data_IF_850260605728
#
_entry.id   IF_850260605728
#
_cell.length_a   1.000
_cell.length_b   1.000
_cell.length_c   1.000
_cell.angle_alpha   90.00
_cell.angle_beta   90.00
_cell.angle_gamma   90.00
#
_symmetry.space_group_name_H-M   'P 1'
#
loop_
_entity.id
_entity.type
_entity.pdbx_description
1 polymer ?
#
# COMPACT_ATOMS: atom_id res chain seq x y z
N UNK A 1 21.29 -14.99 -22.94
CA UNK A 1 20.38 -15.22 -22.11
C UNK A 1 20.61 -14.70 -20.46
N UNK A 2 21.59 -15.12 -20.08
CA UNK A 2 22.31 -14.56 -18.66
C UNK A 2 22.70 -13.14 -18.44
N UNK A 3 23.69 -13.12 -19.82
CA UNK A 3 24.02 -11.36 -19.69
C UNK A 3 23.02 -10.16 -19.68
N UNK A 4 21.61 -10.76 -20.29
CA UNK A 4 20.94 -10.05 -20.54
C UNK A 4 20.17 -9.81 -19.60
N UNK A 5 20.04 -10.62 -18.55
CA UNK A 5 19.22 -11.08 -17.15
C UNK A 5 20.10 -10.14 -16.42
N UNK A 6 21.57 -10.08 -16.42
CA UNK A 6 22.44 -9.56 -15.56
C UNK A 6 21.94 -7.54 -15.35
N UNK A 7 22.05 -7.30 -17.10
CA UNK A 7 21.44 -6.01 -17.46
C UNK A 7 20.74 -5.21 -16.92
N UNK A 8 19.25 -6.36 -17.16
CA UNK A 8 17.80 -5.76 -16.74
C UNK A 8 18.05 -5.70 -15.16
N UNK A 9 18.99 -6.87 -14.31
CA UNK A 9 19.01 -6.37 -13.21
C UNK A 9 19.77 -5.26 -12.25
N UNK A 10 20.41 -4.78 -13.29
CA UNK A 10 21.20 -3.17 -13.02
C UNK A 10 20.98 -2.48 -13.30
N UNK A 11 19.52 -1.84 -14.09
CA UNK A 11 19.33 -1.33 -14.79
C UNK A 11 18.92 -0.28 -13.86
N UNK A 12 19.55 1.14 -13.73
CA UNK A 12 19.09 2.42 -12.85
C UNK A 12 16.90 2.71 -12.97
N UNK A 13 16.90 2.06 -14.05
CA UNK A 13 14.87 2.02 -14.41
C UNK A 13 14.07 1.14 -13.76
N UNK A 14 14.73 0.08 -13.60
CA UNK A 14 14.20 -0.87 -12.80
C UNK A 14 14.43 -0.39 -11.07
N UNK A 15 15.09 0.48 -10.63
CA UNK A 15 14.96 1.21 -9.32
C UNK A 15 13.47 1.95 -9.14
N UNK A 16 13.33 2.15 -10.56
CA UNK A 16 12.10 3.48 -10.43
C UNK A 16 10.87 3.01 -11.05
N UNK A 17 10.97 1.53 -11.17
CA UNK A 17 9.85 0.83 -11.83
C UNK A 17 8.74 0.89 -10.37
N UNK A 18 7.48 0.61 -10.67
CA UNK A 18 6.36 0.49 -9.54
C UNK A 18 7.08 -1.51 -9.39
N UNK A 19 6.65 -1.80 -8.97
CA UNK A 19 6.79 -3.22 -8.57
C UNK A 19 5.54 -3.97 -8.34
N UNK A 20 4.24 -2.71 -8.20
CA UNK A 20 2.74 -2.99 -8.10
C UNK A 20 2.48 -2.68 -9.47
N UNK A 21 1.69 -3.87 -9.99
CA UNK A 21 1.11 -3.62 -11.60
C UNK A 21 -0.34 -3.95 -11.48
N UNK A 22 -1.09 -3.78 -10.81
CA UNK A 22 -2.34 -4.07 -10.54
C UNK A 22 -3.12 -2.88 -10.33
N UNK A 23 -4.51 -2.36 -10.58
CA UNK A 23 -4.97 -1.42 -10.92
C UNK A 23 -4.99 -0.69 -9.20
N UNK A 24 -4.96 -0.81 -8.40
CA UNK A 24 -5.21 0.07 -7.10
C UNK A 24 -3.84 0.81 -7.06
N UNK A 25 -4.29 2.45 -7.34
CA UNK A 25 -3.36 3.73 -7.56
C UNK A 25 -2.60 4.01 -6.14
N UNK A 26 -1.95 3.89 -5.35
CA UNK A 26 -0.98 4.27 -4.20
C UNK A 26 -1.58 3.55 -3.30
N UNK A 27 -1.53 2.40 -3.03
CA UNK A 27 -1.72 0.96 -2.34
C UNK A 27 -0.28 0.52 -2.56
N UNK A 28 0.63 -0.05 -1.50
CA UNK A 28 2.12 -0.83 -1.34
C UNK A 28 1.66 -1.64 -0.25
N UNK A 29 0.51 -1.67 0.65
CA UNK A 29 0.49 -2.28 1.72
C UNK A 29 0.67 -3.95 1.91
N UNK A 30 1.71 -4.42 2.53
CA UNK A 30 2.02 -6.18 2.65
C UNK A 30 0.29 -6.83 2.87
N UNK A 31 -0.33 -7.52 1.96
CA UNK A 31 -1.25 -7.92 2.39
C UNK A 31 -0.61 -9.60 2.32
N UNK A 32 0.14 -10.07 3.09
CA UNK A 32 0.50 -11.44 3.02
C UNK A 32 0.29 -12.19 4.08
N UNK A 33 -0.33 -13.23 4.26
CA UNK A 33 -0.84 -14.51 5.02
C UNK A 33 0.31 -15.20 5.53
N UNK A 34 1.03 -15.37 4.24
CA UNK A 34 2.19 -16.32 4.18
C UNK A 34 1.64 -17.96 3.76
N UNK A 35 2.98 -18.39 2.88
CA UNK A 35 2.43 -19.44 2.12
C UNK A 35 1.74 -21.08 3.01
N UNK A 36 2.93 -21.09 4.03
CA UNK A 36 2.18 -21.80 4.91
C UNK A 36 1.01 -21.47 5.59
N UNK A 37 0.80 -20.55 5.95
CA UNK A 37 -0.54 -20.65 6.69
C UNK A 37 -2.27 -20.43 5.96
N UNK A 38 -1.83 -20.11 4.49
CA UNK A 38 -2.01 -20.44 3.71
C UNK A 38 -2.90 -22.07 2.91
N UNK A 39 -1.95 -22.66 3.43
CA UNK A 39 -1.62 -24.25 3.26
C UNK A 39 -2.38 -24.83 4.13
N UNK A 40 -2.20 -24.48 5.34
CA UNK A 40 -2.99 -24.98 6.93
C UNK A 40 -4.55 -24.11 6.89
N UNK A 41 -4.44 -23.18 6.38
CA UNK A 41 -5.86 -22.48 6.16
C UNK A 41 -6.77 -23.18 5.29
N UNK A 42 -6.66 -23.84 4.43
CA UNK A 42 -7.14 -24.25 3.34
C UNK A 42 -6.97 -25.93 3.93
N UNK A 43 -6.69 -26.68 4.93
CA UNK A 43 -6.32 -28.00 5.10
C UNK A 43 -7.30 -27.66 6.85
N UNK A 44 -7.44 -26.30 7.08
CA UNK A 44 -8.49 -26.14 8.47
C UNK A 44 -9.97 -26.02 7.74
N UNK A 45 -9.93 -26.01 6.65
CA UNK A 45 -11.27 -25.66 6.02
C UNK A 45 -11.82 -27.53 6.30
N UNK A 46 -11.14 -28.12 5.55
CA UNK A 46 -11.72 -29.80 5.26
C UNK A 46 -11.82 -30.18 6.52
N UNK A 47 -10.54 -30.06 8.02
CA UNK A 47 -10.25 -30.73 9.05
C UNK A 47 -11.26 -30.42 10.20
N UNK A 48 -11.39 -29.08 10.23
CA UNK A 48 -11.82 -28.21 10.96
C UNK A 48 -13.63 -28.10 10.82
N UNK A 49 -13.88 -28.95 12.06
CA UNK A 49 -15.84 -29.07 12.46
C UNK A 49 -16.85 -28.16 13.05
N UNK A 50 -16.12 -27.29 13.91
CA UNK A 50 -16.56 -26.30 14.27
C UNK A 50 -17.16 -25.49 13.70
N UNK A 51 -18.47 -24.62 14.38
CA UNK A 51 -19.25 -23.70 13.81
C UNK A 51 -18.37 -22.72 13.76
N UNK A 52 -17.63 -21.68 14.46
CA UNK A 52 -16.69 -21.19 14.26
C UNK A 52 -15.70 -21.36 12.81
N UNK A 53 -15.35 -22.10 12.37
CA UNK A 53 -14.94 -22.46 10.97
C UNK A 53 -15.92 -21.98 9.87
N UNK A 54 -17.16 -22.32 9.81
CA UNK A 54 -17.68 -21.70 8.77
C UNK A 54 -18.20 -20.01 9.33
N UNK A 55 -18.21 -19.82 10.26
CA UNK A 55 -18.06 -18.06 10.19
C UNK A 55 -16.65 -17.52 9.72
N UNK A 56 -15.25 -17.79 10.38
CA UNK A 56 -13.97 -17.18 10.06
C UNK A 56 -14.29 -17.44 8.15
N UNK A 57 -14.34 -18.59 7.57
CA UNK A 57 -14.78 -19.00 6.08
C UNK A 57 -15.73 -17.45 5.40
N UNK A 58 -16.60 -17.72 6.11
CA UNK A 58 -17.72 -16.55 5.64
C UNK A 58 -17.23 -15.24 5.49
N UNK A 59 -16.71 -14.89 6.73
CA UNK A 59 -16.09 -13.72 6.65
C UNK A 59 -14.86 -13.41 5.71
N UNK A 60 -13.95 -14.43 5.66
CA UNK A 60 -13.06 -14.29 4.82
C UNK A 60 -13.13 -14.17 3.23
N UNK A 61 -14.51 -14.60 3.02
CA UNK A 61 -14.58 -14.71 1.60
C UNK A 61 -15.18 -13.61 1.59
N UNK A 62 -15.78 -12.88 2.56
CA UNK A 62 -16.73 -11.75 2.23
C UNK A 62 -15.66 -10.19 1.94
N UNK A 63 -14.70 -10.52 2.89
CA UNK A 63 -13.52 -9.50 3.14
C UNK A 63 -12.98 -9.55 1.82
N UNK A 64 -12.44 -10.26 0.98
CA UNK A 64 -11.61 -10.61 -0.13
C UNK A 64 -12.84 -9.77 -1.09
N UNK A 65 -13.86 -10.23 -1.41
CA UNK A 65 -14.59 -9.64 -2.06
C UNK A 65 -14.63 -8.59 -2.09
N UNK A 66 -14.91 -7.54 -0.88
CA UNK A 66 -15.38 -6.44 -0.78
C UNK A 66 -13.94 -5.49 -1.17
N UNK A 67 -12.89 -6.08 -1.01
CA UNK A 67 -11.11 -6.15 -1.36
C UNK A 67 -11.13 -5.63 -2.68
N UNK A 68 -11.85 -6.05 -3.02
CA UNK A 68 -11.98 -6.14 -4.85
C UNK A 68 -12.21 -4.79 -5.51
N UNK A 69 -13.03 -3.82 -4.72
CA UNK A 69 -14.07 -2.86 -4.97
C UNK A 69 -14.43 -2.69 -6.48
N UNK A 70 -13.68 -1.51 -7.01
CA UNK A 70 -14.20 -0.95 -8.27
C UNK A 70 -14.00 -2.82 -9.31
N UNK A 71 -13.23 -3.46 -9.44
CA UNK A 71 -13.12 -4.86 -10.11
C UNK A 71 -14.58 -5.76 -10.03
N UNK A 72 -15.42 -5.29 -8.71
CA UNK A 72 -16.60 -6.01 -8.91
C UNK A 72 -17.91 -5.16 -8.33
N UNK A 73 -17.36 -4.02 -9.21
CA UNK A 73 -18.61 -2.59 -8.52
C UNK A 73 -20.09 -3.74 -8.47
N UNK A 74 -20.79 -4.46 -9.43
CA UNK A 74 -22.39 -4.93 -8.68
C UNK A 74 -22.01 -4.98 -7.06
N UNK A 75 -21.18 -5.72 -6.43
CA UNK A 75 -21.23 -5.87 -5.18
C UNK A 75 -20.90 -4.79 -4.39
N UNK A 76 -20.22 -4.03 -4.78
CA UNK A 76 -19.50 -2.81 -3.93
C UNK A 76 -20.33 -1.85 -3.90
N UNK A 77 -21.29 -1.38 -5.21
CA UNK A 77 -22.59 -0.69 -4.71
C UNK A 77 -23.55 -0.83 -4.07
N UNK A 78 -23.96 -2.33 -4.30
CA UNK A 78 -24.47 -2.55 -3.20
C UNK A 78 -24.04 -2.45 -1.76
N UNK A 79 -23.25 -2.67 -1.10
CA UNK A 79 -22.68 -2.17 -0.31
C UNK A 79 -22.88 -0.45 0.10
N UNK A 80 -22.35 0.36 -0.71
CA UNK A 80 -22.54 1.94 -0.63
C UNK A 80 -23.64 2.16 -0.56
N UNK A 81 -24.96 1.72 -0.84
CA UNK A 81 -26.20 1.91 -0.76
C UNK A 81 -26.72 1.32 0.27
N UNK A 82 -26.62 0.32 0.62
CA UNK A 82 -27.67 -0.31 1.94
C UNK A 82 -26.52 -0.48 3.00
N UNK A 83 -25.54 -0.22 3.26
CA UNK A 83 -24.76 -0.67 4.47
C UNK A 83 -24.05 0.26 4.89
N UNK A 84 -24.69 0.75 6.43
CA UNK A 84 -23.88 2.25 6.87
C UNK A 84 -22.74 2.63 7.11
N UNK A 85 -22.56 3.58 6.66
CA UNK A 85 -21.42 4.51 6.71
C UNK A 85 -20.41 3.32 5.67
N UNK A 86 -20.42 2.76 4.87
CA UNK A 86 -19.73 2.01 4.32
C UNK A 86 -18.76 2.92 2.90
N UNK A 87 -19.56 4.10 2.08
CA UNK A 87 -19.62 4.88 1.83
C UNK A 87 -18.33 6.03 2.17
N UNK A 88 -18.37 5.90 3.68
CA UNK A 88 -17.01 6.45 4.31
C UNK A 88 -15.69 6.07 4.29
N UNK A 89 -15.12 5.00 3.76
CA UNK A 89 -14.40 4.49 3.58
C UNK A 89 -13.93 4.85 2.26
N UNK A 90 -12.68 5.40 2.24
CA UNK A 90 -12.04 5.51 0.99
C UNK A 90 -11.05 4.28 0.30
N UNK A 91 -9.80 3.73 1.37
CA UNK A 91 -9.44 2.52 1.22
C UNK A 91 -9.76 1.19 1.26
N UNK A 92 -10.77 0.64 0.03
CA UNK A 92 -11.53 -0.65 0.35
C UNK A 92 -10.52 -1.86 0.75
N UNK A 93 -9.06 -2.25 -0.01
CA UNK A 93 -8.00 -2.99 0.43
C UNK A 93 -7.76 -3.43 1.57
N UNK A 94 -8.16 -2.11 2.71
CA UNK A 94 -7.87 -2.23 4.01
C UNK A 94 -8.77 -3.48 5.06
N UNK A 95 -9.67 -3.61 4.15
CA UNK A 95 -10.03 -4.67 4.67
C UNK A 95 -9.88 -5.83 4.86
N UNK A 96 -8.66 -6.17 4.40
CA UNK A 96 -8.33 -7.61 4.33
C UNK A 96 -7.01 -7.63 5.29
N UNK A 97 -7.14 -6.78 6.51
CA UNK A 97 -7.11 -6.87 7.91
C UNK A 97 -7.55 -8.36 8.46
N UNK A 98 -8.79 -7.76 8.28
CA UNK A 98 -9.83 -9.17 8.65
C UNK A 98 -9.33 -10.30 8.45
N UNK A 99 -9.31 -10.42 7.13
CA UNK A 99 -8.77 -11.75 6.75
C UNK A 99 -7.71 -12.56 6.74
N UNK A 100 -6.69 -11.44 7.01
CA UNK A 100 -5.42 -11.42 7.39
C UNK A 100 -5.33 -12.32 9.18
N UNK A 101 -6.19 -12.19 9.48
CA UNK A 101 -6.35 -12.16 10.89
C UNK A 101 -7.68 -13.43 10.98
N UNK A 102 -8.19 -13.63 10.11
CA UNK A 102 -9.46 -14.94 9.91
C UNK A 102 -8.34 -16.45 9.58
N UNK A 103 -7.74 -16.41 8.46
CA UNK A 103 -7.33 -16.92 7.46
C UNK A 103 -5.83 -17.89 8.95
N UNK A 104 -4.85 -16.90 9.88
CA UNK A 104 -4.15 -17.83 10.60
C UNK A 104 -5.02 -18.41 11.97
N UNK A 105 -6.05 -17.73 12.44
CA UNK A 105 -6.50 -18.54 13.04
C UNK A 105 -7.18 -19.92 12.47
N UNK A 106 -7.73 -20.31 11.47
CA UNK A 106 -8.15 -21.57 11.45
C UNK A 106 -7.05 -22.11 11.48
N UNK A 107 -6.04 -21.75 10.31
CA UNK A 107 -4.82 -22.12 10.68
C UNK A 107 -4.35 -22.98 12.07
N UNK A 108 -4.07 -21.90 12.82
CA UNK A 108 -4.15 -22.64 14.27
C UNK A 108 -4.73 -23.31 14.71
N UNK A 109 -6.42 -23.14 14.74
CA UNK A 109 -7.09 -24.74 14.92
C UNK A 109 -7.04 -25.57 14.44
N UNK A 110 -6.52 -26.08 13.10
CA UNK A 110 -6.16 -27.09 12.48
C UNK A 110 -4.88 -27.47 12.91
N UNK A 111 -4.15 -26.70 13.13
CA UNK A 111 -2.68 -26.69 14.24
C UNK A 111 -3.03 -28.14 15.08
N UNK A 112 -3.54 -27.32 16.25
CA UNK A 112 -4.56 -27.78 17.48
C UNK A 112 -4.96 -29.20 17.34
N UNK A 113 -6.17 -29.25 16.41
CA UNK A 113 -6.36 -30.39 16.26
C UNK A 113 -5.62 -31.84 15.68
N UNK A 114 -4.41 -31.41 14.95
CA UNK A 114 -3.59 -32.13 14.19
C UNK A 114 -2.78 -32.86 15.87
N UNK A 115 -2.46 -31.70 16.56
CA UNK A 115 -0.98 -32.05 17.57
C UNK A 115 -2.25 -32.89 18.83
N UNK A 116 -2.86 -32.53 18.79
CA UNK A 116 -4.39 -33.04 20.02
C UNK A 116 -4.61 -34.53 19.65
N UNK A 117 -4.57 -35.03 18.37
CA UNK A 117 -4.65 -36.19 17.30
C UNK A 117 -4.08 -36.07 16.01
N UNK A 118 -2.54 -36.74 16.64
CA UNK A 118 -2.12 -36.99 14.66
C UNK A 118 -2.71 -37.68 13.65
N UNK A 119 -3.73 -39.02 14.19
CA UNK A 119 -4.13 -39.97 13.53
C UNK A 119 -5.37 -39.09 12.60
N UNK A 120 -5.86 -38.11 12.82
CA UNK A 120 -6.23 -37.33 11.98
C UNK A 120 -5.80 -37.26 10.67
N UNK A 121 -4.50 -37.04 9.97
CA UNK A 121 -4.07 -36.58 8.95
C UNK A 121 -4.46 -38.12 8.43
N UNK A 122 -4.46 -39.44 8.69
CA UNK A 122 -4.16 -40.58 8.41
C UNK A 122 -5.96 -41.39 8.14
N UNK A 123 -7.14 -40.66 8.79
CA UNK A 123 -8.20 -40.57 9.19
C UNK A 123 -8.91 -39.67 7.58
N UNK A 124 -8.06 -38.54 7.72
CA UNK A 124 -8.85 -37.33 6.62
C UNK A 124 -7.68 -37.09 5.45
N UNK A 125 -6.36 -38.28 4.99
CA UNK A 125 -5.80 -38.30 4.15
C UNK A 125 -6.66 -37.87 2.74
N UNK A 126 -7.29 -37.85 2.90
CA UNK A 126 -7.90 -36.75 1.11
C UNK A 126 -8.15 -35.76 1.21
N UNK A 127 -8.41 -35.15 2.37
CA UNK A 127 -7.93 -33.54 2.73
C UNK A 127 -6.94 -33.00 3.01
N UNK A 128 -6.00 -33.90 3.45
CA UNK A 128 -4.32 -33.99 3.46
C UNK A 128 -3.71 -33.77 2.10
N UNK A 129 -3.92 -34.60 1.20
CA UNK A 129 -3.37 -34.37 -0.31
C UNK A 129 -3.62 -33.48 -0.79
N UNK A 130 -5.22 -33.35 -0.90
CA UNK A 130 -6.22 -31.97 -1.52
C UNK A 130 -5.32 -30.92 -1.38
N UNK A 131 -5.55 -30.73 -0.07
CA UNK A 131 -4.89 -29.14 0.12
C UNK A 131 -3.70 -28.53 0.18
N UNK A 132 -2.89 -29.63 0.63
CA UNK A 132 -1.13 -29.95 -0.62
C UNK A 132 -1.06 -29.64 -2.15
N UNK A 133 -2.49 -30.33 -2.68
CA UNK A 133 -2.45 -30.59 -3.82
C UNK A 133 -2.92 -29.03 -4.61
N UNK A 134 -4.11 -28.47 -3.94
CA UNK A 134 -4.65 -27.09 -4.36
C UNK A 134 -3.57 -26.53 -4.01
N UNK A 135 -2.66 -25.64 -3.25
CA UNK A 135 -1.90 -24.99 -2.89
C UNK A 135 -0.60 -24.65 -3.56
N UNK A 136 -0.10 -26.14 -3.44
CA UNK A 136 1.19 -26.49 -3.99
C UNK A 136 1.09 -26.68 -5.40
N UNK A 137 0.13 -26.87 -5.92
CA UNK A 137 -0.33 -27.41 -7.55
C UNK A 137 -0.43 -25.77 -8.61
N UNK A 138 -1.18 -25.21 -7.15
CA UNK A 138 -1.30 -23.54 -7.76
C UNK A 138 0.29 -22.48 -7.47
N UNK A 139 0.92 -22.74 -6.83
CA UNK A 139 1.96 -22.14 -6.53
C UNK A 139 3.23 -22.66 -7.90
N UNK A 140 2.97 -24.30 -7.95
CA UNK A 140 3.43 -24.60 -8.79
C UNK A 140 3.18 -24.66 -10.59
N UNK A 141 2.15 -24.53 -10.68
CA UNK A 141 1.52 -23.42 -12.17
C UNK A 141 2.11 -22.35 -12.20
N UNK A 142 1.74 -21.51 -11.31
CA UNK A 142 2.54 -19.98 -11.52
C UNK A 142 3.44 -19.99 -11.81
N UNK A 143 4.80 -20.90 -11.06
CA UNK A 143 6.34 -20.64 -11.43
C UNK A 143 6.40 -21.56 -12.64
N UNK A 144 5.75 -22.76 -13.16
CA UNK A 144 5.98 -22.74 -14.70
C UNK A 144 5.11 -21.76 -15.75
N UNK A 145 4.09 -21.80 -15.39
CA UNK A 145 3.73 -21.26 -16.58
C UNK A 145 3.16 -19.52 -16.18
N UNK A 146 3.98 -18.85 -15.67
CA UNK A 146 3.51 -17.37 -15.53
C UNK A 146 2.30 -16.58 -16.14
N UNK A 147 2.75 -16.73 -17.51
CA UNK A 147 1.87 -16.11 -18.28
C UNK A 147 0.36 -16.60 -18.58
N UNK A 148 0.04 -17.81 -17.59
CA UNK A 148 -1.65 -18.05 -17.62
C UNK A 148 -2.13 -17.33 -16.60
N UNK A 149 -1.02 -16.16 -15.84
CA UNK A 149 -1.65 -15.53 -14.44
C UNK A 149 -2.14 -14.59 -14.81
N UNK A 150 -1.35 -13.52 -15.52
CA UNK A 150 -1.22 -12.43 -15.45
C UNK A 150 -0.28 -11.95 -17.05
N UNK A 151 -0.22 -10.75 -17.88
CA UNK A 151 0.80 -9.81 -18.83
C UNK A 151 1.73 -9.16 -18.04
N UNK A 152 1.62 -8.79 -16.69
CA UNK A 152 2.39 -7.97 -15.77
C UNK A 152 2.79 -6.79 -16.11
N UNK A 153 1.31 -6.24 -17.40
CA UNK A 153 1.74 -4.63 -17.86
C UNK A 153 0.65 -4.16 -16.95
N UNK A 154 0.28 -2.83 -16.64
CA UNK A 154 -1.05 -2.13 -16.49
C UNK A 154 -1.42 -1.94 -18.23
N UNK A 155 -2.78 -1.31 -18.05
CA UNK A 155 -4.07 -1.33 -19.07
C UNK A 155 -2.70 0.13 -19.94
N UNK A 156 -2.62 0.93 -19.30
CA UNK A 156 -2.52 1.99 -20.14
C UNK A 156 -0.91 1.78 -20.39
N UNK A 157 0.48 0.81 -20.07
CA UNK A 157 1.33 0.59 -20.48
C UNK A 157 1.63 -0.93 -22.15
N UNK A 158 0.08 -1.06 -21.61
CA UNK A 158 -0.31 -1.94 -23.16
C UNK A 158 -0.61 -1.25 -23.82
N UNK A 159 -1.05 -0.63 -23.99
CA UNK A 159 -1.72 0.87 -24.71
C UNK A 159 -0.56 1.43 -25.16
N UNK A 160 0.56 1.98 -24.55
CA UNK A 160 2.16 3.02 -24.92
C UNK A 160 2.94 1.54 -25.57
N UNK A 161 2.89 0.07 -25.37
CA UNK A 161 3.94 -0.35 -26.06
C UNK A 161 3.74 -0.62 -27.38
N UNK A 162 2.01 -0.20 -27.76
CA UNK A 162 2.25 -0.04 -29.17
C UNK A 162 2.99 1.10 -29.83
N UNK A 163 3.22 2.35 -29.03
CA UNK A 163 3.91 3.54 -29.80
C UNK A 163 5.37 3.26 -29.97
N UNK A 164 6.02 3.93 -31.06
CA UNK A 164 7.27 4.12 -31.44
C UNK A 164 8.12 4.94 -30.19
N UNK A 165 9.14 4.01 -29.75
CA UNK A 165 10.25 4.00 -28.97
C UNK A 165 10.24 3.77 -27.41
N UNK A 166 8.96 3.08 -26.84
CA UNK A 166 8.22 2.58 -25.85
C UNK A 166 8.58 0.72 -25.46
N UNK A 167 8.12 0.54 -26.77
CA UNK A 167 8.00 -1.38 -26.77
C UNK A 167 9.03 -1.75 -26.41
N UNK A 168 10.56 -1.75 -26.09
CA UNK A 168 11.54 -2.23 -25.30
C UNK A 168 11.22 -1.81 -23.95
N UNK A 169 11.20 -0.61 -23.58
CA UNK A 169 10.95 -0.27 -22.20
C UNK A 169 10.13 -1.24 -21.28
N UNK A 170 8.55 -1.11 -22.14
CA UNK A 170 7.55 -1.94 -21.53
C UNK A 170 7.94 -3.45 -21.49
N UNK A 171 8.51 -4.01 -22.37
CA UNK A 171 9.13 -5.20 -22.50
C UNK A 171 9.42 -5.67 -21.45
N UNK A 172 11.10 -5.11 -21.27
CA UNK A 172 11.51 -5.11 -20.32
C UNK A 172 11.22 -4.94 -18.51
N UNK A 173 10.37 -4.05 -18.30
CA UNK A 173 9.49 -3.91 -16.91
C UNK A 173 8.89 -5.44 -17.29
N UNK A 174 7.81 -6.09 -18.48
CA UNK A 174 7.09 -6.63 -18.00
C UNK A 174 7.89 -8.24 -17.88
N UNK A 175 9.34 -8.32 -18.67
CA UNK A 175 9.73 -9.46 -18.06
C UNK A 175 10.78 -9.43 -16.56
N UNK A 176 10.96 -8.47 -16.51
CA UNK A 176 11.35 -8.08 -14.59
C UNK A 176 10.18 -8.38 -13.44
N UNK A 177 8.57 -8.24 -13.84
CA UNK A 177 7.57 -8.85 -12.94
C UNK A 177 7.33 -9.71 -13.03
N UNK A 178 7.79 -10.38 -14.61
CA UNK A 178 7.44 -11.95 -14.69
C UNK A 178 8.36 -12.47 -13.92
N UNK A 179 9.76 -12.10 -13.80
CA UNK A 179 10.67 -13.12 -13.08
C UNK A 179 10.51 -12.78 -11.14
N UNK A 180 10.30 -11.62 -11.02
CA UNK A 180 9.73 -11.35 -9.37
C UNK A 180 8.81 -12.32 -9.24
N UNK A 181 7.55 -12.52 -9.73
CA UNK A 181 6.54 -13.31 -9.88
C UNK A 181 7.10 -14.87 -9.66
N UNK A 182 7.43 -15.30 -10.56
CA UNK A 182 8.11 -16.72 -10.81
C UNK A 182 8.71 -16.89 -9.79
N UNK A 183 9.71 -15.92 -9.19
CA UNK A 183 10.47 -16.25 -8.05
C UNK A 183 9.84 -16.16 -7.04
N UNK A 184 8.77 -15.49 -6.60
CA UNK A 184 8.08 -15.68 -5.19
C UNK A 184 6.67 -17.20 -5.69
N UNK A 185 6.88 -17.29 -6.85
CA UNK A 185 5.88 -18.59 -6.83
C UNK A 185 6.75 -20.08 -6.77
N UNK A 186 7.66 -19.60 -6.82
CA UNK A 186 9.09 -20.79 -6.70
C UNK A 186 9.04 -20.83 -5.26
N UNK A 187 9.16 -19.93 -4.57
CA UNK A 187 9.17 -19.91 -3.21
C UNK A 187 8.07 -20.25 -2.16
N UNK A 188 7.16 -19.77 -3.02
CA UNK A 188 5.96 -20.78 -1.85
C UNK A 188 5.60 -21.72 -2.24
N UNK A 189 5.49 -22.37 -3.19
CA UNK A 189 5.83 -23.82 -3.63
C UNK A 189 6.76 -24.55 -2.63
N UNK A 190 7.90 -24.60 -2.71
CA UNK A 190 8.90 -24.70 -1.65
C UNK A 190 8.56 -24.50 -0.05
N UNK A 191 8.04 -23.87 0.42
CA UNK A 191 7.48 -23.49 1.66
C UNK A 191 6.23 -24.32 2.32
N UNK A 192 5.19 -24.25 0.82
CA UNK A 192 4.13 -25.27 1.38
C UNK A 192 4.60 -26.62 1.33
N UNK A 193 5.56 -27.11 0.65
CA UNK A 193 6.41 -28.34 0.03
C UNK A 193 7.21 -29.42 1.52
N UNK A 194 8.00 -27.77 1.89
CA UNK A 194 8.37 -28.48 3.25
C UNK A 194 7.11 -27.77 4.84
N UNK A 195 6.44 -27.69 4.85
CA UNK A 195 4.75 -27.27 5.46
C UNK A 195 4.47 -28.73 5.15
N UNK A 196 4.17 -29.40 4.21
CA UNK A 196 3.50 -30.25 3.62
C UNK A 196 4.71 -32.24 4.05
N UNK A 197 5.62 -31.93 4.24
CA UNK A 197 7.02 -32.77 3.95
C UNK A 197 6.75 -33.06 5.42
N UNK A 198 6.84 -31.92 6.80
CA UNK A 198 6.85 -31.57 8.34
C UNK A 198 5.59 -32.19 8.81
N UNK A 199 4.35 -32.40 8.25
CA UNK A 199 2.86 -32.75 8.26
C UNK A 199 2.96 -34.19 7.98
N UNK A 200 3.54 -34.45 6.89
CA UNK A 200 3.39 -35.96 6.39
C UNK A 200 4.82 -37.03 7.54
N UNK A 201 5.89 -36.20 7.74
CA UNK A 201 6.65 -36.90 9.01
C UNK A 201 6.12 -37.02 10.48
N UNK A 202 4.77 -36.00 10.86
CA UNK A 202 4.28 -35.93 11.80
C UNK A 202 3.17 -37.34 11.94
N UNK A 203 2.49 -37.82 10.61
CA UNK A 203 1.64 -38.44 10.40
C UNK A 203 2.36 -40.07 10.07
N UNK A 204 3.39 -39.97 9.69
CA UNK A 204 4.31 -41.23 10.05
C UNK A 204 4.76 -42.14 10.94
N UNK A 205 4.54 -41.47 12.21
CA UNK A 205 5.45 -41.30 12.75
C UNK A 205 6.80 -41.10 13.22
N UNK A 206 7.67 -40.52 12.46
CA UNK A 206 8.77 -40.59 12.14
C UNK A 206 9.48 -39.55 12.66
N UNK A 207 8.69 -38.00 13.02
CA UNK A 207 9.14 -37.05 14.17
C UNK A 207 8.02 -36.77 14.89
N UNK A 208 8.40 -36.24 16.66
CA UNK A 208 7.44 -36.38 17.51
C UNK A 208 6.90 -34.51 17.27
N UNK A 209 5.65 -34.36 17.67
CA UNK A 209 4.82 -33.34 17.63
C UNK A 209 5.84 -32.28 17.78
N UNK A 210 6.86 -32.25 18.86
CA UNK A 210 7.33 -30.91 19.36
C UNK A 210 8.54 -30.41 18.27
N UNK A 211 8.79 -31.35 17.91
CA UNK A 211 10.08 -31.14 16.22
C UNK A 211 9.49 -30.77 15.69
N UNK A 212 8.19 -31.43 15.01
CA UNK A 212 7.48 -30.73 14.17
C UNK A 212 7.00 -29.43 13.82
N UNK A 213 6.55 -29.16 15.34
CA UNK A 213 6.29 -27.81 16.13
C UNK A 213 7.29 -26.50 15.81
N UNK A 214 8.44 -26.68 16.32
CA UNK A 214 9.52 -26.31 15.66
C UNK A 214 9.87 -25.83 14.24
N UNK A 215 9.80 -27.05 13.42
CA UNK A 215 9.76 -26.91 11.89
C UNK A 215 8.94 -26.12 11.28
N UNK A 216 7.62 -25.96 11.93
CA UNK A 216 7.16 -25.02 11.05
C UNK A 216 6.87 -24.11 11.56
N UNK A 217 7.63 -23.33 12.93
CA UNK A 217 7.98 -22.03 13.27
C UNK A 217 9.17 -21.24 12.58
N UNK A 218 9.90 -22.34 12.55
CA UNK A 218 11.18 -21.84 11.37
C UNK A 218 10.48 -21.80 10.20
N UNK A 219 10.00 -22.77 9.12
CA UNK A 219 9.56 -22.05 8.32
C UNK A 219 8.28 -21.06 7.83
N UNK A 220 7.73 -20.90 8.62
CA UNK A 220 7.10 -19.23 8.94
C UNK A 220 7.93 -18.48 8.87
N UNK A 221 8.88 -18.44 9.96
CA UNK A 221 9.75 -17.36 10.22
C UNK A 221 10.44 -17.56 8.68
N UNK A 222 10.95 -17.92 8.21
CA UNK A 222 11.69 -17.83 6.86
C UNK A 222 10.52 -17.61 5.47
N UNK A 223 9.39 -18.00 5.87
CA UNK A 223 8.46 -17.42 5.01
C UNK A 223 8.35 -15.83 5.48
N UNK A 224 8.06 -15.36 6.47
CA UNK A 224 7.43 -13.60 6.57
C UNK A 224 8.70 -13.01 6.84
N UNK A 225 9.57 -12.79 7.28
CA UNK A 225 10.54 -12.82 7.46
C UNK A 225 11.26 -11.54 6.28
N UNK A 226 11.86 -12.51 4.84
CA UNK A 226 11.85 -11.58 4.35
C UNK A 226 10.51 -10.68 3.20
N UNK A 227 9.71 -11.01 3.54
CA UNK A 227 8.64 -10.27 3.50
C UNK A 227 8.05 -9.13 3.79
N UNK A 228 8.39 -8.97 5.15
CA UNK A 228 8.29 -8.10 6.16
C UNK A 228 9.54 -6.94 6.07
N UNK A 229 10.51 -7.39 5.71
CA UNK A 229 11.69 -6.41 5.20
C UNK A 229 11.96 -5.81 4.14
N UNK A 230 11.24 -6.17 3.32
CA UNK A 230 11.42 -5.29 1.94
C UNK A 230 10.10 -3.92 2.96
N UNK A 231 9.06 -3.93 3.55
CA UNK A 231 8.16 -2.96 4.19
C UNK A 231 9.20 -2.03 4.99
N UNK A 232 9.75 -3.04 6.04
CA UNK A 232 10.40 -2.39 7.29
C UNK A 232 11.83 -2.70 7.58
N UNK A 233 12.48 -1.91 6.96
CA UNK A 233 14.16 -2.18 7.02
C UNK A 233 14.60 -1.43 7.82
N UNK A 234 16.04 -1.53 8.04
CA UNK A 234 17.01 -0.56 8.50
C UNK A 234 17.21 0.95 7.93
N UNK A 235 16.61 1.16 6.86
CA UNK A 235 16.69 2.49 6.01
C UNK A 235 15.24 3.19 6.51
N UNK A 236 14.00 2.89 6.86
CA UNK A 236 12.77 3.21 7.54
C UNK A 236 13.06 4.09 9.14
N UNK A 237 14.61 3.23 9.79
CA UNK A 237 14.74 4.44 11.17
C UNK A 237 15.25 5.68 10.64
N UNK A 238 14.99 6.61 11.40
CA UNK A 238 15.82 7.74 11.65
C UNK A 238 16.45 7.88 13.69
N UNK A 239 17.21 8.72 13.18
CA UNK A 239 18.10 8.65 14.53
C UNK A 239 17.26 9.74 15.83
N UNK A 240 17.48 9.27 16.85
CA UNK A 240 16.50 10.42 17.63
C UNK A 240 16.56 11.93 17.80
N UNK A 241 17.64 12.20 17.12
CA UNK A 241 18.04 13.84 17.10
C UNK A 241 16.68 14.03 15.45
N UNK A 242 16.66 13.29 14.42
CA UNK A 242 16.20 13.56 13.58
C UNK A 242 14.69 13.56 13.56
N UNK A 243 14.15 12.65 14.52
CA UNK A 243 12.90 12.74 15.14
C UNK A 243 12.81 13.50 15.68
N UNK A 244 13.34 14.02 16.34
CA UNK A 244 13.15 15.57 17.40
C UNK A 244 12.77 16.43 16.41
N UNK A 245 13.61 16.85 15.78
CA UNK A 245 13.38 17.96 14.58
C UNK A 245 14.03 17.14 13.58
N UNK A 246 12.36 17.03 12.48
CA UNK A 246 11.82 16.31 11.35
C UNK A 246 12.28 16.94 10.19
N UNK A 247 12.37 18.57 10.63
CA UNK A 247 12.40 19.55 9.63
C UNK A 247 13.07 20.37 10.17
N UNK A 248 14.47 20.49 9.65
CA UNK A 248 15.24 21.49 10.16
C UNK A 248 15.27 22.95 9.55
N UNK A 249 14.81 24.24 10.56
CA UNK A 249 14.70 25.34 9.75
C UNK A 249 15.41 26.24 8.91
N UNK A 250 15.22 26.67 7.98
CA UNK A 250 15.68 27.51 6.70
C UNK A 250 16.09 29.03 7.53
N UNK A 251 16.78 29.57 6.58
CA UNK A 251 16.79 30.76 6.65
C UNK A 251 15.14 31.62 6.53
N UNK A 252 14.49 31.13 5.65
CA UNK A 252 13.45 31.69 5.10
C UNK A 252 12.57 31.90 6.56
N UNK A 253 12.49 30.25 6.88
CA UNK A 253 11.52 30.16 8.37
C UNK A 253 12.27 31.38 9.39
N UNK A 254 13.48 31.64 9.60
CA UNK A 254 14.04 31.99 10.70
C UNK A 254 13.18 33.52 10.07
N UNK A 255 13.44 34.04 9.03
CA UNK A 255 12.85 35.46 8.60
C UNK A 255 11.41 35.81 8.95
N UNK A 256 10.95 35.20 8.21
CA UNK A 256 9.48 34.61 8.94
C UNK A 256 8.92 34.78 10.27
N UNK A 257 9.62 34.09 11.17
CA UNK A 257 9.36 33.81 12.65
C UNK A 257 9.79 34.88 13.59
N UNK A 258 10.69 35.67 12.75
CA UNK A 258 10.53 37.47 13.73
C UNK A 258 9.75 38.35 13.61
N UNK A 259 8.49 38.36 12.65
CA UNK A 259 7.11 38.67 13.07
C UNK A 259 6.16 37.94 14.36
N UNK A 260 5.90 39.14 14.64
CA UNK A 260 5.23 38.64 16.22
C UNK A 260 3.35 39.06 15.87
N UNK A 261 3.12 38.99 14.72
CA UNK A 261 2.02 39.10 15.06
C UNK A 261 1.62 37.38 14.07
N UNK A 262 0.89 36.64 15.13
CA UNK A 262 0.51 35.09 14.29
C UNK A 262 -0.85 34.91 13.73
N UNK A 263 -1.09 36.54 13.03
CA UNK A 263 -2.73 35.95 12.29
C UNK A 263 -2.08 36.43 10.72
N UNK A 264 -0.89 35.83 10.26
CA UNK A 264 -1.11 35.70 8.76
C UNK A 264 -1.02 34.09 8.56
N UNK A 265 -0.71 33.92 7.08
CA UNK A 265 -0.55 32.94 6.54
C UNK A 265 1.03 32.90 5.17
N UNK A 266 1.33 32.02 5.73
CA UNK A 266 2.50 31.61 4.33
C UNK A 266 2.39 30.55 3.38
N UNK A 267 2.49 30.80 1.83
CA UNK A 267 3.08 30.18 0.71
C UNK A 267 3.86 29.90 1.05
N UNK A 268 4.55 28.20 0.51
CA UNK A 268 5.93 28.21 0.41
C UNK A 268 5.87 27.24 -1.56
N UNK A 269 6.35 28.29 -2.48
CA UNK A 269 5.91 28.29 -3.54
C UNK A 269 7.65 27.38 -3.71
N UNK A 270 8.27 26.90 -2.90
CA UNK A 270 9.88 26.32 -3.15
C UNK A 270 9.35 24.61 -2.91
N UNK A 271 8.12 24.49 -2.60
CA UNK A 271 7.80 22.98 -1.77
C UNK A 271 8.40 22.14 -2.87
N UNK A 272 8.16 22.32 -4.28
CA UNK A 272 8.51 21.48 -5.16
C UNK A 272 8.56 22.24 -6.72
N UNK A 273 8.48 21.00 -8.28
CA UNK A 273 8.79 21.70 -8.83
C UNK A 273 7.54 22.49 -9.77
N UNK A 274 6.69 22.53 -9.10
CA UNK A 274 5.19 23.52 -9.42
C UNK A 274 4.61 23.63 -8.29
N UNK A 275 3.53 24.67 -8.25
CA UNK A 275 2.78 25.32 -7.20
C UNK A 275 1.99 24.19 -6.53
N UNK A 276 1.59 23.15 -7.17
CA UNK A 276 0.51 22.47 -6.67
C UNK A 276 1.47 21.89 -5.65
N UNK A 277 2.62 21.44 -5.83
CA UNK A 277 3.71 20.68 -4.73
C UNK A 277 3.01 21.26 -3.42
N UNK A 278 3.08 22.79 -3.26
CA UNK A 278 2.79 23.56 -2.25
C UNK A 278 1.29 23.32 -1.35
N UNK A 279 0.29 22.10 -2.05
CA UNK A 279 -0.98 22.11 -1.30
C UNK A 279 -0.54 20.64 -1.16
N UNK A 280 0.70 19.96 -0.96
CA UNK A 280 0.81 18.98 -0.73
C UNK A 280 1.75 18.40 0.43
N UNK A 281 2.52 19.57 0.59
CA UNK A 281 4.04 19.47 1.32
C UNK A 281 3.39 19.40 2.80
N UNK A 282 3.91 18.98 4.05
CA UNK A 282 3.67 19.37 5.38
C UNK A 282 4.45 19.89 5.72
N UNK A 283 5.79 19.98 5.71
CA UNK A 283 6.84 21.01 6.29
C UNK A 283 6.81 22.07 6.44
N UNK A 284 5.70 23.51 5.69
CA UNK A 284 5.83 24.60 5.96
C UNK A 284 4.93 24.69 7.16
N UNK A 285 3.80 23.66 7.27
CA UNK A 285 2.67 23.77 8.79
C UNK A 285 3.46 23.46 9.59
N UNK A 286 4.53 22.98 9.78
CA UNK A 286 5.13 22.88 10.97
C UNK A 286 5.88 23.88 12.02
N UNK A 287 6.27 25.07 10.51
CA UNK A 287 6.30 26.30 11.38
C UNK A 287 5.36 27.18 11.22
N UNK A 288 4.89 27.28 10.21
CA UNK A 288 3.84 28.27 9.93
C UNK A 288 2.53 27.76 9.38
N UNK A 289 1.03 28.61 9.63
CA UNK A 289 -0.22 28.73 8.80
C UNK A 289 0.31 28.46 7.43
N UNK A 290 0.16 27.49 6.72
CA UNK A 290 0.15 27.15 5.83
C UNK A 290 -1.17 27.68 4.86
N UNK A 291 -0.94 28.12 3.57
CA UNK A 291 -1.72 28.39 2.76
C UNK A 291 -2.46 26.93 2.63
N UNK A 292 -0.95 25.94 2.41
CA UNK A 292 -0.85 24.41 1.30
C UNK A 292 -1.40 23.55 2.77
N UNK A 293 -0.57 22.77 2.62
CA UNK A 293 -0.49 21.53 3.09
C UNK A 293 -1.40 20.51 3.22
N UNK A 294 -0.98 18.74 3.49
CA UNK A 294 -1.58 18.01 2.88
C UNK A 294 -2.65 17.31 4.20
N UNK A 295 -3.87 16.93 3.91
CA UNK A 295 -4.80 16.62 4.97
C UNK A 295 -5.77 16.17 3.95
N UNK A 296 -5.78 14.50 4.79
CA UNK A 296 -7.04 13.42 4.18
C UNK A 296 -8.30 14.01 4.08
N UNK A 297 -8.84 15.10 4.99
CA UNK A 297 -10.38 15.15 4.99
C UNK A 297 -10.66 17.02 4.95
N UNK A 298 -9.92 17.48 3.83
CA UNK A 298 -9.81 18.76 3.10
C UNK A 298 -11.13 18.91 2.82
N UNK A 299 -11.63 19.91 3.15
CA UNK A 299 -13.23 20.64 2.73
C UNK A 299 -13.24 21.01 1.19
N UNK A 300 -14.33 20.68 0.81
CA UNK A 300 -14.49 20.32 -1.07
C UNK A 300 -14.36 21.71 -1.79
N UNK A 301 -14.68 22.42 -0.28
CA UNK A 301 -14.85 24.47 -1.43
C UNK A 301 -13.76 24.56 -0.94
N UNK A 302 -12.32 24.32 -0.23
CA UNK A 302 -11.18 24.46 -0.30
C UNK A 302 -10.51 23.77 -1.23
N UNK A 303 -10.57 22.59 -1.69
CA UNK A 303 -9.86 21.54 -2.84
C UNK A 303 -10.41 22.64 -4.14
N UNK A 304 -11.39 22.82 -4.16
CA UNK A 304 -12.15 23.79 -5.54
C UNK A 304 -11.12 24.80 -5.84
N UNK A 305 -11.30 25.88 -4.67
CA UNK A 305 -10.66 27.27 -4.65
C UNK A 305 -8.90 26.26 -4.74
N UNK A 306 -8.29 25.51 -4.68
CA UNK A 306 -6.61 25.50 -5.00
C UNK A 306 -6.87 25.08 -6.55
N UNK A 307 -7.84 24.33 -6.70
CA UNK A 307 -7.47 23.32 -8.38
C UNK A 307 -8.18 24.97 -9.19
N UNK A 308 -8.68 25.70 -8.87
CA UNK A 308 -8.97 27.12 -9.71
C UNK A 308 -8.63 28.05 -9.92
N UNK A 309 -7.73 28.25 -8.25
CA UNK A 309 -7.60 29.97 -8.11
C UNK A 309 -5.79 29.60 -7.68
N UNK A 310 -5.44 29.12 -6.94
CA UNK A 310 -4.28 28.82 -5.95
C UNK A 310 -3.19 28.59 -6.66
N UNK A 311 -3.56 27.36 -7.49
CA UNK A 311 -2.57 26.72 -8.39
C UNK A 311 -1.59 27.72 -9.13
N UNK A 312 -3.03 28.77 -10.06
CA UNK A 312 -2.69 29.77 -10.63
C UNK A 312 -2.32 30.76 -10.35
N UNK A 313 -2.15 30.80 -8.63
CA UNK A 313 -1.56 31.93 -7.85
C UNK A 313 -2.33 33.24 -8.02
N UNK A 314 -3.45 33.26 -7.94
CA UNK A 314 -4.23 34.13 -8.08
C UNK A 314 -3.86 35.22 -6.76
N UNK A 315 -3.90 36.36 -7.28
CA UNK A 315 -3.31 37.23 -6.05
C UNK A 315 -4.63 37.85 -5.53
N UNK A 316 -5.82 38.19 -5.55
CA UNK A 316 -7.06 38.19 -5.11
C UNK A 316 -7.13 37.30 -3.90
N UNK A 317 -7.19 36.26 -4.33
CA UNK A 317 -7.66 35.03 -3.17
C UNK A 317 -6.36 35.14 -2.38
N UNK A 318 -4.93 35.10 -2.64
CA UNK A 318 -3.89 34.81 -1.96
C UNK A 318 -4.03 36.18 -1.17
N UNK A 319 -4.41 37.35 -0.70
CA UNK A 319 -4.80 38.16 -0.59
C UNK A 319 -6.27 38.02 0.54
N UNK A 320 -7.19 37.71 0.21
CA UNK A 320 -8.10 37.21 0.90
C UNK A 320 -7.88 35.79 1.99
N UNK A 321 -7.09 34.86 1.82
CA UNK A 321 -6.40 34.26 2.64
C UNK A 321 -5.08 34.63 3.38
N UNK A 322 -4.99 36.03 3.75
CA UNK A 322 -4.36 37.03 4.31
C UNK A 322 -2.92 36.10 4.28
N UNK A 323 -2.28 35.73 3.07
CA UNK A 323 -1.10 35.36 2.68
C UNK A 323 -0.13 36.29 2.57
N UNK A 324 0.56 36.58 3.93
CA UNK A 324 1.39 37.36 3.99
C UNK A 324 2.92 37.44 3.59
N UNK A 325 3.30 36.42 3.35
CA UNK A 325 4.54 35.74 2.93
C UNK A 325 4.82 34.57 2.16
N UNK A 326 5.28 34.65 0.73
CA UNK A 326 5.57 33.91 -0.32
C UNK A 326 7.05 33.40 -0.09
N UNK A 327 7.17 32.08 0.24
CA UNK A 327 8.81 31.55 -0.04
C UNK A 327 8.85 31.05 -1.56
N UNK A 328 9.63 31.46 -2.07
CA UNK A 328 10.38 31.29 -3.56
C UNK A 328 11.52 30.57 -3.37
N UNK A 329 11.99 30.04 -4.86
CA UNK A 329 12.80 28.76 -5.08
C UNK A 329 13.84 30.10 -5.71
N UNK A 330 15.28 30.08 -5.59
CA UNK A 330 15.96 31.01 -6.31
C UNK A 330 16.98 30.05 -6.90
N UNK A 331 17.42 30.41 -8.06
CA UNK A 331 18.11 29.44 -8.91
C UNK A 331 19.52 28.79 -8.75
N UNK A 332 20.17 28.61 -7.25
CA UNK A 332 20.95 27.96 -6.67
C UNK A 332 20.66 27.39 -5.76
N UNK A 333 19.41 26.63 -5.74
CA UNK A 333 18.24 25.77 -4.64
C UNK A 333 18.16 26.64 -3.28
N UNK A 334 18.47 27.75 -3.30
CA UNK A 334 18.32 28.19 -2.10
C UNK A 334 16.92 29.06 -1.85
N UNK A 335 15.93 29.43 -0.68
CA UNK A 335 15.07 29.93 -0.65
C UNK A 335 14.96 31.84 -0.27
N UNK A 336 13.87 32.14 -1.17
CA UNK A 336 13.83 33.58 -0.65
C UNK A 336 11.85 34.04 -0.20
N UNK A 337 12.07 35.09 0.61
CA UNK A 337 10.65 35.65 1.00
C UNK A 337 10.82 36.25 0.66
N UNK A 338 9.45 36.67 0.34
CA UNK A 338 9.09 38.09 -0.39
C UNK A 338 7.52 38.24 0.13
N UNK A 339 7.94 39.42 0.78
CA UNK A 339 6.44 39.71 1.50
C UNK A 339 4.98 40.51 0.61
N UNK A 340 3.96 39.80 0.68
CA UNK A 340 2.28 40.47 -0.26
C UNK A 340 2.46 41.41 0.55
N UNK A 341 2.23 42.57 0.09
CA UNK A 341 1.88 44.14 0.48
C UNK A 341 0.11 43.99 0.82
N UNK A 342 -0.27 42.95 -0.39
CA UNK A 342 -1.63 43.34 -0.82
C UNK A 342 -2.73 42.20 0.52
N UNK A 343 -1.90 40.90 1.56
CA UNK A 343 -2.73 40.76 1.99
C UNK A 343 -3.69 41.33 3.84
N UNK A 344 -4.79 40.88 3.20
CA UNK A 344 -6.63 41.88 4.17
C UNK A 344 -6.14 41.37 5.08
N UNK A 345 -5.55 40.98 5.96
CA UNK A 345 -5.95 40.64 7.31
C UNK A 345 -6.37 39.45 7.36
N UNK A 346 -7.13 39.13 9.14
CA UNK A 346 -8.36 38.13 9.57
C UNK A 346 -9.56 39.11 8.67
N UNK A 347 -10.15 40.03 8.27
CA UNK A 347 -11.00 40.55 8.47
C UNK A 347 -10.91 42.09 7.72
N UNK A 348 -11.96 41.73 6.45
CA UNK A 348 -11.85 43.47 5.72
C UNK A 348 -13.43 43.51 5.46
N UNK A 349 -13.74 44.97 5.07
CA UNK A 349 -15.33 45.16 4.53
C UNK A 349 -15.16 44.52 2.81
N UNK A 350 -15.88 44.38 2.43
CA UNK A 350 -16.40 44.56 1.03
C UNK A 350 -17.36 45.72 0.61
N UNK A 351 -16.91 46.19 -0.56
CA UNK A 351 -17.97 47.39 -1.07
C UNK A 351 -19.57 46.62 -1.78
N UNK A 352 -19.47 45.47 -2.20
CA UNK A 352 -20.25 44.94 -2.52
C UNK A 352 -20.48 43.66 -2.26
N UNK A 353 -21.84 42.42 -2.29
CA UNK A 353 -22.05 41.21 -2.19
C UNK A 353 -23.28 40.82 -3.26
N UNK A 354 -22.56 40.03 -4.14
CA UNK A 354 -23.14 39.26 -5.12
C UNK A 354 -23.71 38.34 -4.97
N UNK A 355 -25.07 38.24 -5.01
CA UNK A 355 -25.37 36.46 -4.25
C UNK A 355 -25.76 35.81 -6.15
N UNK A 356 -25.03 34.67 -5.87
CA UNK A 356 -25.60 33.50 -6.49
C UNK A 356 -25.80 32.16 -6.05
N UNK A 357 -26.40 31.69 -6.84
CA UNK A 357 -27.03 30.39 -6.70
C UNK A 357 -26.14 28.82 -6.74
N UNK A 358 -25.13 29.33 -7.29
CA UNK A 358 -23.94 27.87 -7.19
C UNK A 358 -22.88 28.85 -7.33
N UNK A 359 -21.66 27.28 -6.87
CA UNK A 359 -20.51 28.09 -6.64
C UNK A 359 -19.79 28.07 -7.91
#
# INVERSE_FOLDING_TARGET
RRQRQMCIRDSPYLSQVDRYWGDQPFTSGPVYVGALIFFLFVLGCFIVRTPLKWALLAVTILTVMLSWGKNMMWFTDWFIDYFPMYNRFRTVSSILVVAEFCMPLLAVLALKKIFDDPSILKREKWSFYLSGGIVGGIALLAALFPGLFDDFLKDYELEAIQQPGYGELFAGIAEARRAIFTADAWRSFVIVALGFVALWLLREKKLGSTVVMVALVVILIGDMYPVNKRYLNSGNFVTAARKTNPFPMTEADRYILQDKDMNYRVLNAAAGPTLAASFNEPRTSYYHKSVGGYHAAKLRRYQDLIEHQLVNANPAVLNMLNTRYIIQPLENGKETVVRNPGALGNAWFVSEVKWVDNA
#
